data_IF_706791336781
#
_entry.id   IF_706791336781
#
_cell.length_a   1.000
_cell.length_b   1.000
_cell.length_c   1.000
_cell.angle_alpha   90.00
_cell.angle_beta   90.00
_cell.angle_gamma   90.00
#
_symmetry.space_group_name_H-M   'P 1'
#
loop_
_entity.id
_entity.type
_entity.pdbx_description
1 polymer ?
#
# COMPACT_ATOMS: atom_id res chain seq x y z
N UNK A 1 13.68 3.91 9.32
CA UNK A 1 13.64 2.34 9.36
C UNK A 1 12.99 2.64 10.98
N UNK A 2 13.32 3.97 12.26
CA UNK A 2 12.70 3.90 13.25
C UNK A 2 11.53 4.31 13.53
N UNK A 3 10.35 5.27 12.47
CA UNK A 3 9.54 5.16 12.97
C UNK A 3 8.50 3.73 12.20
N UNK A 4 8.97 3.01 11.73
CA UNK A 4 8.30 1.57 11.38
C UNK A 4 8.57 0.77 12.64
N UNK A 5 10.06 0.60 13.12
CA UNK A 5 9.80 0.17 14.06
C UNK A 5 8.99 0.56 15.71
N UNK A 6 8.83 1.64 15.58
CA UNK A 6 7.61 2.47 16.33
C UNK A 6 6.33 2.01 16.35
N UNK A 7 5.95 1.80 15.45
CA UNK A 7 4.83 1.39 15.16
C UNK A 7 4.24 0.19 15.27
N UNK A 8 5.72 -0.51 15.26
CA UNK A 8 5.69 -2.18 14.82
C UNK A 8 5.64 -2.61 16.62
N UNK A 9 6.66 -1.85 17.12
CA UNK A 9 6.23 -1.74 18.97
C UNK A 9 5.08 -1.70 19.47
N UNK A 10 4.37 -0.63 18.86
CA UNK A 10 3.29 -0.25 19.11
C UNK A 10 2.08 -1.56 19.00
N UNK A 11 2.26 -1.98 18.55
CA UNK A 11 1.35 -3.33 17.79
C UNK A 11 1.60 -4.40 18.58
N UNK A 12 3.36 -4.91 18.45
CA UNK A 12 3.78 -6.38 19.08
C UNK A 12 4.85 -6.50 20.26
N UNK A 13 4.55 -5.18 21.41
CA UNK A 13 4.94 -4.63 22.52
C UNK A 13 4.46 -5.35 23.33
N UNK A 14 4.86 -6.02 24.28
CA UNK A 14 4.09 -6.70 25.31
C UNK A 14 3.54 -5.77 26.36
N UNK A 15 3.69 -4.87 26.57
CA UNK A 15 3.24 -3.41 27.54
C UNK A 15 2.26 -2.27 26.02
N UNK A 16 2.33 -2.56 25.45
CA UNK A 16 1.81 -1.80 24.48
C UNK A 16 0.22 -1.40 24.54
N UNK A 17 -0.43 -0.38 24.59
CA UNK A 17 -1.34 -0.40 25.17
C UNK A 17 -2.46 -1.60 24.19
N UNK A 18 -3.90 -1.86 23.99
CA UNK A 18 -4.47 -2.27 22.79
C UNK A 18 -5.34 -1.17 22.26
N UNK A 19 -5.41 -1.42 20.86
CA UNK A 19 -6.37 -0.14 20.02
C UNK A 19 -7.48 -0.38 21.12
N UNK A 20 -8.78 0.71 21.22
CA UNK A 20 -9.36 1.04 21.68
C UNK A 20 -10.90 0.43 20.90
N UNK A 21 -10.60 0.91 19.53
CA UNK A 21 -11.55 0.60 18.70
C UNK A 21 -11.40 0.38 17.59
N UNK A 22 -11.95 0.58 16.40
CA UNK A 22 -11.76 -0.51 15.16
C UNK A 22 -11.12 0.74 13.99
N UNK A 23 -11.65 2.39 14.21
CA UNK A 23 -10.38 3.19 13.61
C UNK A 23 -9.11 3.17 13.86
N UNK A 24 -8.90 2.94 15.69
CA UNK A 24 -7.62 2.93 15.81
C UNK A 24 -6.76 1.94 15.01
N UNK A 25 -7.37 1.00 14.76
CA UNK A 25 -6.84 -0.73 13.94
C UNK A 25 -6.92 -0.26 12.94
N UNK A 26 -7.73 0.48 12.17
CA UNK A 26 -7.73 0.63 10.35
C UNK A 26 -6.51 1.77 10.32
N UNK A 27 -6.54 2.86 11.22
CA UNK A 27 -5.06 3.99 11.56
C UNK A 27 -3.85 3.49 10.90
N UNK A 28 -3.64 2.54 12.40
CA UNK A 28 -2.49 1.76 12.28
C UNK A 28 -2.20 0.81 11.57
N UNK A 29 -3.10 0.04 10.59
CA UNK A 29 -3.01 -0.86 9.67
C UNK A 29 -2.22 -0.09 7.87
N UNK A 30 -2.92 0.83 8.07
CA UNK A 30 -2.67 2.05 7.21
C UNK A 30 -1.39 2.71 7.36
N UNK A 31 -0.90 2.87 8.43
CA UNK A 31 0.29 3.43 9.00
C UNK A 31 1.33 2.34 8.34
N UNK A 32 0.82 0.63 8.95
CA UNK A 32 2.27 -0.57 8.46
C UNK A 32 2.07 -0.74 6.82
N UNK A 33 1.21 -0.46 6.23
CA UNK A 33 0.76 -0.42 4.58
C UNK A 33 2.02 0.86 4.29
N UNK A 34 1.90 1.54 4.59
CA UNK A 34 2.81 2.66 4.75
C UNK A 34 4.25 2.15 4.41
N UNK A 35 4.74 2.00 5.50
CA UNK A 35 5.81 1.70 5.94
C UNK A 35 6.25 -0.12 5.18
N UNK A 36 5.55 -0.90 5.00
CA UNK A 36 5.75 -1.88 4.14
C UNK A 36 6.00 -1.61 2.16
N UNK A 37 5.01 -0.07 2.07
CA UNK A 37 5.60 0.66 0.62
C UNK A 37 7.06 0.79 0.78
N UNK A 38 7.20 2.03 1.73
CA UNK A 38 8.87 2.49 1.69
C UNK A 38 9.74 0.79 2.27
N UNK A 39 9.62 0.27 2.52
CA UNK A 39 10.56 -0.68 3.40
C UNK A 39 10.74 -1.86 1.63
N UNK A 40 9.98 -1.64 1.21
CA UNK A 40 9.19 -2.68 -0.02
C UNK A 40 10.07 -1.70 -1.65
N UNK A 41 10.30 -0.64 -1.36
CA UNK A 41 11.35 0.80 -2.50
C UNK A 41 12.85 0.11 -2.30
N UNK A 42 12.81 -0.52 -0.94
CA UNK A 42 14.65 -1.17 -1.26
C UNK A 42 14.89 -2.20 -0.75
N UNK A 43 14.16 -2.87 -0.67
CA UNK A 43 14.43 -4.83 -1.20
C UNK A 43 14.21 -5.13 -2.71
N UNK A 44 14.81 -6.21 -3.15
CA UNK A 44 14.79 -7.09 -4.34
C UNK A 44 13.16 -6.99 -4.42
N UNK A 45 13.18 -7.23 -5.91
CA UNK A 45 11.76 -7.27 -6.25
C UNK A 45 11.41 -8.86 -6.11
N UNK A 46 10.48 -9.45 -6.08
CA UNK A 46 9.94 -10.90 -5.64
C UNK A 46 10.14 -11.72 -4.17
N UNK A 47 11.59 -10.94 -3.34
CA UNK A 47 11.56 -11.43 -2.21
C UNK A 47 10.88 -11.85 -1.65
N UNK A 48 10.32 -12.94 -1.00
CA UNK A 48 9.94 -13.82 -0.56
C UNK A 48 9.02 -13.27 0.94
N UNK A 49 9.60 -12.19 1.80
CA UNK A 49 9.15 -11.58 2.89
C UNK A 49 8.52 -10.03 1.84
N UNK A 50 9.09 -9.83 0.85
CA UNK A 50 8.50 -8.56 0.67
C UNK A 50 7.07 -8.68 0.18
N UNK A 51 6.64 -10.26 -0.61
CA UNK A 51 5.67 -10.44 -1.60
C UNK A 51 4.70 -11.10 -0.17
N UNK A 52 4.93 -11.45 0.59
CA UNK A 52 3.98 -11.85 2.44
C UNK A 52 3.57 -10.72 2.66
N UNK A 53 4.47 -9.91 2.45
CA UNK A 53 3.60 -7.92 3.34
C UNK A 53 2.87 -7.27 2.47
N UNK A 54 3.46 -7.45 0.80
CA UNK A 54 2.30 -6.86 0.19
C UNK A 54 1.09 -7.65 0.07
N UNK A 55 1.03 -9.02 0.26
CA UNK A 55 -0.04 -9.50 0.07
C UNK A 55 -1.25 -9.58 1.36
N UNK A 56 -0.78 -9.48 2.47
CA UNK A 56 -1.52 -9.01 3.55
C UNK A 56 -2.25 -7.66 3.45
N UNK A 57 -1.17 -6.42 2.48
CA UNK A 57 -1.69 -5.00 2.54
C UNK A 57 -2.11 -5.38 1.06
N UNK A 58 -2.30 -5.90 0.69
CA UNK A 58 -3.76 -6.03 -0.52
C UNK A 58 -5.18 -6.78 -0.18
N UNK A 59 -4.90 -7.55 1.05
CA UNK A 59 -6.64 -7.59 1.63
C UNK A 59 -7.52 -7.09 2.24
N UNK A 60 -8.40 -6.43 2.21
CA UNK A 60 -9.16 -5.74 2.73
C UNK A 60 -9.30 -6.23 4.61
N UNK A 61 -9.22 -4.90 5.50
CA UNK A 61 -9.31 -5.21 6.64
C UNK A 61 -10.83 -6.31 6.95
N UNK A 62 -10.39 -7.28 7.80
CA UNK A 62 -11.42 -7.94 8.30
C UNK A 62 -12.59 -7.19 9.30
N UNK A 63 -13.81 -7.75 9.02
CA UNK A 63 -14.58 -7.10 9.66
C UNK A 63 -15.01 -7.25 10.88
N UNK A 64 -15.09 -6.49 11.87
CA UNK A 64 -15.61 -6.57 13.56
C UNK A 64 -13.94 -6.72 14.13
N UNK A 65 -13.71 -6.35 15.66
CA UNK A 65 -12.42 -5.80 16.40
C UNK A 65 -11.61 -6.75 16.68
N UNK A 66 -12.17 -7.83 16.75
CA UNK A 66 -10.89 -9.03 16.74
C UNK A 66 -10.17 -9.53 15.31
N UNK A 67 -11.31 -9.77 14.58
CA UNK A 67 -10.42 -10.11 13.22
C UNK A 67 -9.91 -9.16 13.04
N UNK A 68 -10.05 -7.85 13.02
CA UNK A 68 -8.85 -6.43 12.56
C UNK A 68 -7.85 -6.43 13.23
N UNK A 69 -7.97 -6.85 14.88
CA UNK A 69 -7.03 -6.90 15.47
C UNK A 69 -5.66 -8.04 15.16
N UNK A 70 -6.25 -9.23 14.98
CA UNK A 70 -5.54 -10.16 14.57
C UNK A 70 -5.17 -9.96 13.46
N UNK A 71 -5.61 -9.51 12.21
CA UNK A 71 -4.71 -9.06 10.84
C UNK A 71 -3.50 -8.08 11.16
N UNK A 72 -4.35 -6.70 12.17
CA UNK A 72 -3.38 -5.61 12.19
C UNK A 72 -1.98 -6.18 13.17
N UNK A 73 -1.98 -7.22 13.81
CA UNK A 73 -0.66 -8.38 14.63
C UNK A 73 0.04 -8.70 13.40
N UNK A 74 -0.77 -9.76 12.50
CA UNK A 74 -0.21 -10.45 11.16
C UNK A 74 0.45 -9.37 10.24
N UNK A 75 0.06 -8.46 9.82
CA UNK A 75 0.82 -7.20 9.62
C UNK A 75 2.12 -6.50 10.04
N UNK A 76 2.09 -6.56 11.35
CA UNK A 76 3.14 -5.96 11.57
C UNK A 76 3.88 -6.92 12.21
N UNK A 77 3.87 -8.32 12.18
CA UNK A 77 4.89 -8.93 12.27
C UNK A 77 5.18 -9.47 10.70
N UNK A 78 4.79 -9.10 9.83
CA UNK A 78 5.25 -9.06 8.30
C UNK A 78 6.11 -8.01 7.94
N UNK A 79 5.73 -6.76 8.96
CA UNK A 79 6.55 -5.44 8.97
C UNK A 79 8.17 -5.70 9.58
N UNK A 80 7.70 -6.44 10.43
CA UNK A 80 9.26 -6.46 11.12
C UNK A 80 10.09 -7.23 10.55
N UNK A 81 9.70 -8.40 10.17
CA UNK A 81 10.16 -9.46 8.96
C UNK A 81 11.05 -9.05 8.22
N UNK A 82 10.10 -7.64 7.23
CA UNK A 82 10.68 -6.69 6.26
C UNK A 82 12.09 -6.03 6.51
N UNK A 83 11.86 -5.23 7.81
CA UNK A 83 12.61 -4.48 8.04
C UNK A 83 13.80 -5.32 8.79
N UNK A 84 13.90 -6.52 9.30
CA UNK A 84 15.04 -7.49 9.23
C UNK A 84 15.72 -7.68 8.31
N UNK A 85 15.21 -8.17 7.20
CA UNK A 85 15.35 -8.12 5.89
C UNK A 85 16.49 -7.31 5.51
N UNK A 86 15.53 -5.85 5.44
CA UNK A 86 16.55 -4.34 4.90
C UNK A 86 17.87 -4.27 5.86
N UNK A 87 17.67 -4.52 6.97
CA UNK A 87 19.14 -4.56 7.62
C UNK A 87 20.15 -5.31 7.68
N UNK A 88 19.62 -6.51 7.26
CA UNK A 88 20.94 -7.77 6.99
C UNK A 88 21.29 -7.54 5.43
N UNK A 89 21.24 -6.71 4.71
CA UNK A 89 21.71 -6.27 3.35
C UNK A 89 21.16 -7.33 2.55
N UNK A 90 19.53 -7.66 2.29
CA UNK A 90 19.00 -8.14 2.11
C UNK A 90 19.87 -7.67 0.47
N UNK A 91 19.51 -9.00 -0.52
CA UNK A 91 19.72 -8.04 -2.15
C UNK A 91 19.56 -6.76 -2.24
N UNK A 92 19.79 -5.94 -2.36
CA UNK A 92 19.82 -4.33 -2.93
C UNK A 92 18.92 -4.06 -3.87
N UNK A 93 17.02 -3.50 -4.58
CA UNK A 93 16.86 -3.67 -5.36
C UNK A 93 17.23 -3.97 -6.96
N UNK A 94 17.18 -4.85 -7.09
CA UNK A 94 17.88 -5.03 -8.40
C UNK A 94 17.02 -4.05 -9.40
N UNK A 95 18.42 -3.07 -9.75
CA UNK A 95 18.13 -1.75 -10.75
C UNK A 95 17.40 -2.01 -12.50
N UNK A 96 17.54 -3.71 -12.22
CA UNK A 96 16.66 -4.11 -13.55
C UNK A 96 14.91 -3.14 -13.42
N UNK A 97 14.63 -2.15 -14.02
CA UNK A 97 13.32 -1.64 -14.44
C UNK A 97 12.74 -1.13 -13.14
N UNK A 98 13.27 0.17 -12.17
CA UNK A 98 12.98 1.20 -11.82
C UNK A 98 11.40 2.13 -12.27
N UNK A 99 10.93 1.42 -13.24
CA UNK A 99 10.08 2.44 -14.11
C UNK A 99 8.32 2.19 -13.86
N UNK A 100 7.44 0.77 -13.79
CA UNK A 100 6.37 0.37 -14.12
C UNK A 100 6.10 -0.58 -13.14
N UNK A 101 5.12 -0.57 -12.41
CA UNK A 101 4.25 -1.26 -11.84
C UNK A 101 3.64 -1.15 -10.39
N UNK A 102 3.52 0.85 -9.85
CA UNK A 102 3.23 1.34 -8.80
C UNK A 102 1.64 1.54 -9.99
N UNK A 103 0.82 0.51 -10.29
CA UNK A 103 -0.64 0.93 -10.81
C UNK A 103 -1.38 0.94 -10.36
N UNK A 104 -1.89 2.47 -10.30
CA UNK A 104 -3.40 3.11 -9.41
C UNK A 104 -3.98 2.70 -10.06
N UNK A 105 -5.18 2.04 -9.08
CA UNK A 105 -6.39 1.28 -9.64
C UNK A 105 -7.05 2.37 -11.02
N UNK A 106 -8.07 1.65 -11.37
CA UNK A 106 -8.16 1.83 -13.25
C UNK A 106 -9.06 3.31 -13.14
N UNK A 107 -8.95 3.57 -12.49
CA UNK A 107 -10.52 4.89 -12.44
C UNK A 107 -10.18 6.07 -12.99
N UNK A 108 -8.81 6.62 -13.25
CA UNK A 108 -8.24 7.58 -14.27
C UNK A 108 -8.24 6.97 -15.64
N UNK A 109 -8.08 6.05 -16.19
CA UNK A 109 -8.34 5.54 -17.67
C UNK A 109 -9.83 5.92 -17.66
N UNK A 110 -10.79 5.60 -17.00
CA UNK A 110 -12.28 6.27 -17.07
C UNK A 110 -12.05 7.84 -17.57
N UNK A 111 -11.66 8.51 -16.40
CA UNK A 111 -11.96 10.32 -16.77
C UNK A 111 -11.10 10.38 -17.82
N UNK A 112 -10.41 10.05 -18.20
CA UNK A 112 -9.29 10.24 -19.66
C UNK A 112 -10.02 10.17 -20.62
N UNK A 113 -10.97 8.63 -20.86
CA UNK A 113 -11.96 8.14 -22.07
C UNK A 113 -12.92 9.35 -22.35
N UNK A 114 -13.64 9.61 -21.07
CA UNK A 114 -14.90 10.75 -20.89
C UNK A 114 -14.31 12.17 -21.25
N UNK A 115 -12.91 12.47 -20.72
CA UNK A 115 -12.71 13.73 -21.57
C UNK A 115 -12.42 13.93 -22.83
N UNK A 116 -12.02 12.28 -23.45
CA UNK A 116 -11.54 12.73 -24.83
C UNK A 116 -12.88 12.76 -25.82
N UNK A 117 -13.39 11.92 -25.51
CA UNK A 117 -14.89 11.92 -26.05
C UNK A 117 -15.79 13.07 -25.69
N UNK A 118 -15.31 13.80 -24.84
CA UNK A 118 -16.59 15.39 -24.64
C UNK A 118 -15.92 16.54 -25.50
N UNK A 119 -14.28 16.32 -25.81
CA UNK A 119 -13.48 16.95 -26.86
C UNK A 119 -14.01 16.79 -28.31
N UNK A 120 -13.96 15.50 -28.53
CA UNK A 120 -14.21 15.05 -29.66
C UNK A 120 -15.07 15.91 -29.99
N UNK A 121 -16.61 15.38 -29.29
CA UNK A 121 -18.09 16.24 -29.40
C UNK A 121 -18.11 17.82 -29.68
N UNK A 122 -17.43 18.30 -28.88
CA UNK A 122 -17.06 19.86 -29.06
C UNK A 122 -16.19 19.94 -30.16
N UNK A 123 -15.32 19.16 -31.16
CA UNK A 123 -14.32 19.57 -31.94
C UNK A 123 -15.86 19.55 -33.05
N UNK A 124 -16.81 18.40 -33.09
CA UNK A 124 -17.76 18.22 -34.24
C UNK A 124 -18.84 18.96 -34.18
N UNK A 125 -18.92 19.73 -33.27
CA UNK A 125 -20.50 21.05 -32.91
C UNK A 125 -19.65 21.97 -33.06
N UNK A 126 -18.36 22.68 -33.07
CA UNK A 126 -17.97 23.72 -33.44
C UNK A 126 -17.73 23.05 -35.14
N UNK A 127 -17.11 22.36 -35.66
CA UNK A 127 -16.79 22.20 -37.33
C UNK A 127 -18.35 22.16 -38.37
N UNK A 128 -19.21 21.83 -37.11
CA UNK A 128 -20.50 22.24 -37.97
C UNK A 128 -20.98 23.86 -38.23
N UNK A 129 -21.05 24.51 -40.20
CA UNK A 129 -21.35 25.44 -40.09
C UNK A 129 -22.35 26.25 -39.68
N UNK A 130 -22.77 27.42 -38.95
CA UNK A 130 -23.98 27.61 -38.64
C UNK A 130 -24.46 28.23 -39.70
N UNK A 131 -25.12 27.77 -40.40
CA UNK A 131 -25.76 28.36 -41.84
C UNK A 131 -27.48 28.54 -41.09
#
# INVERSE_FOLDING_TARGET
MVAASETVTLVLGEDSPLPENAADVEDLVRLLRGHVAQLGARTAVGSPVLVRAQRLCSESIPEGYMPSRVYLVKLAEATRELMAHVERGGPGPNRAKRGRRWRKPQINALRGAVFAVALACLVFAASVPRT
#
